data_IF_642670427435
#
_entry.id   IF_642670427435
#
_cell.length_a   1.000
_cell.length_b   1.000
_cell.length_c   1.000
_cell.angle_alpha   90.00
_cell.angle_beta   90.00
_cell.angle_gamma   90.00
#
_symmetry.space_group_name_H-M   'P 1'
#
loop_
_entity.id
_entity.type
_entity.pdbx_description
1 polymer ?
#
# COMPACT_ATOMS: atom_id res chain seq x y z
N UNK A 1 -18.84 -4.07 -37.69
CA UNK A 1 -19.88 -3.23 -38.54
C UNK A 1 -19.72 -1.85 -39.05
N UNK A 2 -19.47 -1.36 -40.26
CA UNK A 2 -19.35 -0.09 -40.74
C UNK A 2 -20.50 0.64 -41.79
N UNK A 3 -20.97 -0.26 -42.18
CA UNK A 3 -21.86 -0.21 -43.69
C UNK A 3 -23.17 0.35 -43.10
N UNK A 4 -23.49 0.56 -41.66
CA UNK A 4 -24.94 0.97 -41.50
C UNK A 4 -24.92 2.67 -41.56
N UNK A 5 -23.73 3.08 -41.15
CA UNK A 5 -23.09 4.52 -40.06
C UNK A 5 -23.75 5.51 -41.97
N UNK A 6 -22.91 5.45 -43.05
CA UNK A 6 -22.84 5.63 -44.01
C UNK A 6 -24.78 6.11 -44.69
N UNK A 7 -25.55 4.97 -44.57
CA UNK A 7 -26.93 5.31 -44.79
C UNK A 7 -27.54 6.29 -44.14
N UNK A 8 -27.08 6.41 -43.21
CA UNK A 8 -28.23 7.16 -42.10
C UNK A 8 -27.50 8.84 -42.11
N UNK A 9 -26.45 9.18 -42.75
CA UNK A 9 -26.42 10.57 -42.83
C UNK A 9 -26.63 10.85 -44.09
N UNK A 10 -26.69 9.96 -45.19
CA UNK A 10 -27.38 10.42 -46.76
C UNK A 10 -28.99 10.31 -46.45
N UNK A 11 -29.81 10.11 -45.73
CA UNK A 11 -30.73 9.78 -45.71
C UNK A 11 -31.34 11.48 -45.01
N UNK A 12 -30.47 11.91 -43.78
CA UNK A 12 -30.70 13.19 -43.29
C UNK A 12 -30.92 14.46 -43.96
N UNK A 13 -29.62 14.05 -45.44
CA UNK A 13 -29.25 15.07 -46.43
C UNK A 13 -30.42 15.01 -47.43
N UNK A 14 -30.68 14.28 -47.37
CA UNK A 14 -31.84 14.03 -48.37
C UNK A 14 -33.38 14.38 -48.18
N UNK A 15 -33.81 14.19 -46.44
CA UNK A 15 -35.09 14.96 -46.37
C UNK A 15 -35.27 16.63 -46.07
N UNK A 16 -33.74 17.11 -45.68
CA UNK A 16 -33.81 18.29 -45.78
C UNK A 16 -33.67 19.54 -46.83
N UNK A 17 -33.36 18.76 -47.95
CA UNK A 17 -33.69 19.50 -49.58
C UNK A 17 -34.76 19.40 -50.02
N UNK A 18 -35.42 18.26 -49.44
CA UNK A 18 -37.08 17.80 -49.79
C UNK A 18 -37.89 19.15 -50.04
N UNK A 19 -37.54 19.58 -48.46
CA UNK A 19 -38.53 20.70 -47.88
C UNK A 19 -38.12 22.22 -48.55
N UNK A 20 -37.03 22.40 -48.98
CA UNK A 20 -36.71 23.37 -49.35
C UNK A 20 -37.24 23.47 -51.32
N UNK A 21 -37.44 22.35 -51.70
CA UNK A 21 -38.12 22.09 -53.34
C UNK A 21 -39.26 22.90 -53.45
N UNK A 22 -40.39 22.47 -52.19
CA UNK A 22 -41.46 22.20 -52.03
C UNK A 22 -42.20 23.54 -51.91
N UNK A 23 -41.14 24.87 -51.53
CA UNK A 23 -41.67 26.10 -51.12
C UNK A 23 -41.45 26.85 -52.13
N UNK A 24 -41.53 26.89 -53.56
CA UNK A 24 -41.04 27.40 -54.45
C UNK A 24 -41.71 27.58 -55.80
N UNK A 25 -42.88 26.80 -56.09
CA UNK A 25 -43.65 26.91 -57.23
C UNK A 25 -45.18 26.57 -56.59
N UNK A 26 -45.62 27.98 -56.84
CA UNK A 26 -47.04 28.24 -57.04
C UNK A 26 -47.77 27.92 -58.59
N UNK A 27 -49.18 27.69 -58.70
CA UNK A 27 -50.58 27.90 -59.33
C UNK A 27 -50.65 26.45 -60.12
N UNK A 28 -51.89 26.19 -59.71
CA UNK A 28 -53.13 25.71 -60.94
C UNK A 28 -53.03 24.54 -61.44
N UNK A 29 -53.86 23.22 -61.03
CA UNK A 29 -55.09 22.97 -61.33
C UNK A 29 -55.84 22.15 -60.15
N UNK A 30 -56.93 22.23 -60.50
CA UNK A 30 -58.12 21.19 -59.99
C UNK A 30 -58.49 20.10 -60.24
N UNK A 31 -58.47 18.84 -59.71
CA UNK A 31 -59.30 17.86 -59.93
C UNK A 31 -59.23 17.05 -58.44
N UNK A 32 -60.40 16.93 -58.48
CA UNK A 32 -61.08 15.35 -57.78
C UNK A 32 -61.02 15.22 -55.89
N UNK A 33 -61.55 15.24 -55.27
CA UNK A 33 -61.94 14.68 -53.61
C UNK A 33 -61.37 13.90 -54.13
N UNK A 34 -60.42 13.23 -53.41
CA UNK A 34 -59.77 12.28 -52.71
C UNK A 34 -59.84 12.50 -51.04
N UNK A 35 -60.75 11.80 -50.56
CA UNK A 35 -60.16 11.97 -48.89
C UNK A 35 -58.97 11.86 -48.12
N UNK A 36 -58.62 12.70 -47.53
CA UNK A 36 -57.34 12.51 -47.19
C UNK A 36 -57.49 11.75 -45.75
N UNK A 37 -57.01 10.40 -46.16
CA UNK A 37 -56.51 9.00 -45.27
C UNK A 37 -55.55 9.97 -44.22
N UNK A 38 -55.72 10.23 -42.92
CA UNK A 38 -54.97 10.74 -41.78
C UNK A 38 -53.35 10.79 -41.93
N UNK A 39 -52.61 11.64 -42.23
CA UNK A 39 -51.02 10.71 -42.18
C UNK A 39 -50.77 10.02 -40.77
N UNK A 40 -50.07 9.47 -40.71
CA UNK A 40 -49.73 7.98 -39.58
C UNK A 40 -48.31 9.09 -39.37
N UNK A 41 -48.62 10.12 -38.64
CA UNK A 41 -47.43 10.87 -37.99
C UNK A 41 -47.28 10.42 -36.56
N UNK A 42 -47.45 9.50 -35.96
CA UNK A 42 -47.20 9.17 -34.67
C UNK A 42 -46.38 7.69 -34.70
N UNK A 43 -46.13 7.25 -35.98
CA UNK A 43 -45.38 6.10 -35.94
C UNK A 43 -43.50 6.73 -36.12
N UNK A 44 -43.59 7.60 -36.52
CA UNK A 44 -42.15 8.97 -36.86
C UNK A 44 -41.55 9.12 -35.73
N UNK A 45 -42.46 9.20 -34.76
CA UNK A 45 -42.21 10.15 -33.43
C UNK A 45 -42.22 8.87 -32.26
N UNK A 46 -42.24 7.62 -32.64
CA UNK A 46 -42.03 6.36 -31.64
C UNK A 46 -41.16 5.88 -32.17
N UNK A 47 -40.53 6.03 -33.98
CA UNK A 47 -38.94 5.41 -33.72
C UNK A 47 -38.24 6.50 -33.66
N UNK A 48 -38.22 7.92 -33.60
CA UNK A 48 -37.22 8.71 -33.04
C UNK A 48 -37.07 8.29 -31.48
N UNK A 49 -38.28 8.31 -31.03
CA UNK A 49 -37.81 7.52 -29.35
C UNK A 49 -36.96 6.43 -29.13
N UNK A 50 -37.50 5.92 -29.67
CA UNK A 50 -36.83 4.14 -30.07
C UNK A 50 -35.25 4.16 -30.55
N UNK A 51 -34.97 4.78 -31.15
CA UNK A 51 -33.55 5.46 -31.66
C UNK A 51 -32.50 6.22 -30.77
N UNK A 52 -33.59 7.23 -30.11
CA UNK A 52 -32.67 8.15 -29.09
C UNK A 52 -32.54 7.32 -27.73
N UNK A 53 -33.66 6.63 -27.07
CA UNK A 53 -33.38 5.10 -26.41
C UNK A 53 -32.27 4.60 -26.71
N UNK A 54 -32.16 4.23 -27.89
CA UNK A 54 -30.89 3.21 -28.04
C UNK A 54 -29.52 3.73 -28.26
N UNK A 55 -29.44 4.51 -28.75
CA UNK A 55 -28.15 5.68 -28.21
C UNK A 55 -27.93 6.30 -27.00
N UNK A 56 -29.11 6.42 -26.44
CA UNK A 56 -28.60 6.77 -24.85
C UNK A 56 -28.41 5.38 -24.13
N UNK A 57 -28.80 4.13 -24.12
CA UNK A 57 -28.54 2.83 -23.84
C UNK A 57 -26.64 2.99 -24.16
N UNK A 58 -26.82 2.68 -25.69
CA UNK A 58 -25.33 2.40 -25.61
C UNK A 58 -24.54 3.29 -25.04
N UNK A 59 -24.88 4.54 -25.08
CA UNK A 59 -24.12 5.25 -24.56
C UNK A 59 -24.00 5.25 -23.23
N UNK A 60 -24.95 4.85 -21.91
CA UNK A 60 -24.78 4.49 -20.63
C UNK A 60 -23.80 3.29 -20.26
N UNK A 61 -23.95 2.42 -21.63
CA UNK A 61 -23.20 0.85 -21.26
C UNK A 61 -21.80 1.46 -21.74
N UNK A 62 -21.29 1.88 -22.63
CA UNK A 62 -19.81 2.43 -22.87
C UNK A 62 -19.68 3.37 -21.87
N UNK A 63 -20.29 4.55 -21.46
CA UNK A 63 -19.69 4.81 -19.84
C UNK A 63 -19.50 4.08 -18.71
N UNK A 64 -20.36 3.07 -18.54
CA UNK A 64 -19.86 2.28 -17.42
C UNK A 64 -18.65 0.86 -17.86
N UNK A 65 -18.64 0.68 -19.18
CA UNK A 65 -17.42 -0.03 -19.42
C UNK A 65 -16.15 0.81 -19.18
N UNK A 66 -16.17 2.12 -19.63
CA UNK A 66 -14.98 2.68 -19.14
C UNK A 66 -14.97 2.94 -17.63
N UNK A 67 -15.67 3.32 -16.64
CA UNK A 67 -15.52 3.40 -15.57
C UNK A 67 -15.16 2.21 -14.86
N UNK A 68 -16.00 0.78 -15.19
CA UNK A 68 -15.28 -0.38 -14.68
C UNK A 68 -13.59 -0.41 -15.17
N UNK A 69 -12.85 -0.56 -16.45
CA UNK A 69 -11.34 -0.56 -16.90
C UNK A 69 -10.44 0.28 -15.85
N UNK A 70 -11.18 1.42 -15.43
CA UNK A 70 -10.63 2.35 -14.72
C UNK A 70 -10.22 2.04 -13.23
N UNK A 71 -11.47 1.50 -12.56
CA UNK A 71 -11.21 0.71 -11.37
C UNK A 71 -10.66 -0.43 -11.69
N UNK A 72 -10.23 -1.07 -12.13
CA UNK A 72 -9.35 -2.39 -12.15
C UNK A 72 -8.14 -1.67 -12.57
N UNK A 73 -7.95 -0.71 -13.53
CA UNK A 73 -6.56 -0.14 -13.75
C UNK A 73 -5.91 0.48 -12.27
N UNK A 74 -6.87 1.26 -11.34
CA UNK A 74 -6.27 1.34 -9.90
C UNK A 74 -6.25 0.30 -8.99
N UNK A 75 -7.31 -0.75 -9.03
CA UNK A 75 -7.54 -2.03 -8.55
C UNK A 75 -5.81 -2.41 -8.98
N UNK A 76 -5.34 -2.72 -9.71
CA UNK A 76 -4.13 -3.23 -10.33
C UNK A 76 -3.06 -2.23 -9.99
N UNK A 77 -2.85 -1.51 -10.25
CA UNK A 77 -2.25 -0.40 -9.45
C UNK A 77 -1.74 -0.31 -8.28
N UNK A 78 -2.88 -0.32 -7.12
CA UNK A 78 -2.88 -0.39 -5.92
C UNK A 78 -1.99 -2.17 -5.70
N UNK A 79 -2.68 -3.14 -5.93
CA UNK A 79 -1.93 -4.48 -5.72
C UNK A 79 -0.74 -4.05 -6.30
N UNK A 80 -0.01 -3.68 -6.95
CA UNK A 80 1.39 -3.87 -7.50
C UNK A 80 1.97 -2.82 -5.85
N UNK A 81 1.53 -1.60 -5.77
CA UNK A 81 2.05 -0.90 -4.66
C UNK A 81 2.21 -1.95 -3.28
N UNK A 82 0.99 -3.02 -3.16
CA UNK A 82 1.64 -3.62 -2.00
C UNK A 82 1.93 -4.72 -2.16
N UNK A 83 2.41 -5.60 -3.21
CA UNK A 83 3.81 -6.29 -3.61
C UNK A 83 4.71 -5.51 -3.19
N UNK A 84 5.67 -4.58 -3.80
CA UNK A 84 6.25 -3.67 -3.29
C UNK A 84 6.48 -3.46 -2.40
N UNK A 85 5.41 -2.92 -1.08
CA UNK A 85 5.20 -2.59 0.31
C UNK A 85 6.17 -4.11 0.58
N UNK A 86 4.95 -5.61 0.65
CA UNK A 86 5.61 -6.42 1.37
C UNK A 86 6.99 -7.07 0.69
N UNK A 87 7.39 -6.87 -0.56
CA UNK A 87 8.53 -6.90 -0.95
C UNK A 87 10.01 -6.27 -0.26
N UNK A 88 9.75 -4.96 0.24
CA UNK A 88 10.63 -3.96 1.23
C UNK A 88 10.96 -4.72 2.53
N UNK A 89 9.24 -4.80 2.81
CA UNK A 89 9.25 -5.22 4.38
C UNK A 89 10.03 -6.55 4.64
N UNK A 90 9.71 -7.31 3.56
CA UNK A 90 10.73 -8.47 3.94
C UNK A 90 12.41 -8.60 3.10
N UNK A 91 12.63 -7.65 2.67
CA UNK A 91 14.02 -6.81 2.44
C UNK A 91 14.57 -6.18 3.80
N UNK A 92 13.73 -5.38 4.32
CA UNK A 92 14.39 -4.63 5.97
C UNK A 92 14.05 -5.77 6.72
N UNK A 93 13.53 -6.87 6.85
CA UNK A 93 13.37 -7.97 8.46
C UNK A 93 14.81 -8.89 7.76
N UNK A 94 15.29 -8.93 6.76
CA UNK A 94 16.69 -9.65 6.42
C UNK A 94 17.75 -8.95 6.93
N UNK A 95 17.87 -7.53 6.52
CA UNK A 95 18.96 -6.15 7.02
C UNK A 95 18.92 -6.22 8.40
N UNK A 96 17.63 -6.44 9.12
CA UNK A 96 17.51 -6.36 10.64
C UNK A 96 17.94 -7.52 11.57
N UNK A 97 18.10 -8.95 10.62
CA UNK A 97 18.18 -9.61 11.00
C UNK A 97 20.26 -10.13 11.20
N UNK A 98 20.73 -9.31 10.17
CA UNK A 98 21.86 -8.75 10.33
C UNK A 98 22.48 -7.81 10.87
N UNK A 99 21.89 -7.31 11.58
CA UNK A 99 22.01 -5.66 12.61
C UNK A 99 22.49 -6.81 13.96
N UNK A 100 23.72 -6.43 14.82
CA UNK A 100 24.30 -7.18 15.53
C UNK A 100 24.50 -8.52 15.91
N UNK A 101 24.72 -8.75 14.58
CA UNK A 101 25.21 -10.22 14.32
C UNK A 101 26.97 -9.94 13.70
N UNK A 102 27.60 -10.70 14.03
CA UNK A 102 29.02 -10.84 13.69
C UNK A 102 29.09 -10.44 11.74
N UNK A 103 28.29 -10.27 11.32
CA UNK A 103 28.18 -9.63 9.74
C UNK A 103 27.35 -8.09 9.72
N UNK A 104 27.41 -7.74 10.92
CA UNK A 104 27.38 -6.06 10.91
C UNK A 104 28.09 -5.29 10.47
N UNK A 105 27.84 -4.44 8.93
CA UNK A 105 28.47 -3.53 8.56
C UNK A 105 28.29 -2.24 7.95
N UNK A 106 28.88 -0.65 7.99
CA UNK A 106 28.17 0.07 7.81
C UNK A 106 27.27 -0.06 6.11
N UNK A 107 27.95 -1.00 5.64
CA UNK A 107 27.04 -1.10 4.26
C UNK A 107 25.44 -1.20 4.83
N UNK A 108 25.21 -2.13 5.15
CA UNK A 108 24.04 -2.92 5.83
C UNK A 108 23.25 -1.93 6.38
N UNK A 109 23.85 -1.16 6.91
CA UNK A 109 23.24 0.02 7.84
C UNK A 109 22.21 0.60 7.07
N UNK A 110 23.55 1.66 6.03
CA UNK A 110 23.15 2.53 5.00
C UNK A 110 21.92 2.11 4.30
N UNK A 111 22.01 0.67 3.65
CA UNK A 111 20.82 -0.12 2.89
C UNK A 111 19.75 -0.03 3.55
N UNK A 112 19.89 -0.49 4.59
CA UNK A 112 18.29 -0.60 6.24
C UNK A 112 17.94 1.04 6.17
N UNK A 113 18.50 2.06 6.27
CA UNK A 113 17.91 3.72 6.24
C UNK A 113 17.45 3.85 4.76
N UNK A 114 18.32 3.71 3.68
CA UNK A 114 17.65 4.11 2.70
C UNK A 114 16.55 3.20 2.38
N UNK A 115 16.55 1.69 2.48
CA UNK A 115 15.35 0.87 1.94
C UNK A 115 14.08 1.60 3.14
N UNK A 116 14.44 1.90 4.14
CA UNK A 116 13.25 2.39 4.96
C UNK A 116 12.81 3.36 4.77
N UNK A 117 13.57 4.21 4.42
CA UNK A 117 13.22 6.01 3.75
C UNK A 117 12.37 5.34 2.46
N UNK A 118 12.82 5.09 1.42
CA UNK A 118 12.39 4.89 0.22
C UNK A 118 11.17 4.01 0.82
N UNK A 119 10.66 3.49 1.29
CA UNK A 119 9.59 2.58 1.46
C UNK A 119 8.48 3.33 2.28
N UNK A 120 9.03 4.18 2.88
CA UNK A 120 8.15 5.36 3.70
C UNK A 120 7.61 6.13 2.50
N UNK A 121 7.88 6.94 1.71
CA UNK A 121 8.65 7.92 0.95
C UNK A 121 7.11 7.19 -0.22
N UNK A 122 7.45 5.61 -0.70
CA UNK A 122 6.50 5.04 -1.58
C UNK A 122 5.09 5.30 -0.92
N UNK A 123 5.14 4.84 0.12
CA UNK A 123 3.80 4.32 1.17
C UNK A 123 3.12 5.99 0.85
N UNK A 124 3.64 6.90 1.05
CA UNK A 124 2.90 8.03 1.14
C UNK A 124 2.76 8.56 -0.03
N UNK A 125 2.66 8.36 -1.39
CA UNK A 125 2.96 8.82 -2.91
C UNK A 125 1.91 8.09 -2.99
N UNK A 126 1.59 6.57 -2.59
CA UNK A 126 0.89 5.36 -3.19
C UNK A 126 -0.25 5.82 -2.31
N UNK A 127 -0.40 6.22 -1.30
CA UNK A 127 -1.75 6.24 0.21
C UNK A 127 -2.38 7.29 -1.03
N UNK A 128 -2.50 8.22 -1.61
CA UNK A 128 -3.75 8.31 -2.57
C UNK A 128 -4.87 7.83 -3.33
N UNK A 129 -3.78 6.52 -3.75
CA UNK A 129 -4.07 5.79 -5.16
C UNK A 129 -5.20 4.82 -4.19
N UNK A 130 -4.60 4.28 -2.74
CA UNK A 130 -5.31 3.11 -2.14
C UNK A 130 -7.05 4.54 -1.46
N UNK A 131 -6.84 5.53 -0.95
CA UNK A 131 -7.57 6.13 -1.03
C UNK A 131 -8.77 6.35 -2.01
N UNK A 132 -8.64 6.68 -2.81
CA UNK A 132 -9.24 6.53 -4.62
C UNK A 132 -10.13 5.69 -4.34
N UNK A 133 -9.42 4.51 -4.55
CA UNK A 133 -9.98 2.82 -4.79
C UNK A 133 -11.12 2.83 -3.20
N UNK A 134 -10.81 2.96 -2.41
CA UNK A 134 -11.48 2.71 -1.34
C UNK A 134 -13.11 3.43 -1.72
N UNK A 135 -13.22 4.65 -1.91
CA UNK A 135 -13.93 5.69 -2.22
C UNK A 135 -14.75 5.32 -3.54
N UNK A 136 -14.15 4.79 -4.24
CA UNK A 136 -14.97 4.52 -5.78
C UNK A 136 -15.85 3.85 -5.53
N UNK A 137 -17.17 4.05 -6.59
CA UNK A 137 -18.39 3.98 -6.49
C UNK A 137 -18.24 2.76 -7.43
N UNK A 138 -18.86 1.28 -6.95
CA UNK A 138 -18.65 -0.50 -7.29
C UNK A 138 -19.80 -0.65 -7.29
N UNK A 139 -20.36 -1.50 -8.70
CA UNK A 139 -21.29 -2.74 -8.03
C UNK A 139 -20.75 -3.58 -7.40
N UNK A 140 -22.11 -4.40 -7.06
CA UNK A 140 -21.87 -5.49 -5.82
C UNK A 140 -20.88 -6.45 -6.73
N UNK A 141 -20.59 -6.75 -8.31
CA UNK A 141 -19.72 -7.66 -8.69
C UNK A 141 -18.13 -7.07 -8.24
N UNK A 142 -17.99 -5.65 -7.93
CA UNK A 142 -16.31 -5.14 -7.96
C UNK A 142 -16.07 -5.26 -6.02
N UNK A 143 -17.39 -4.92 -5.63
CA UNK A 143 -17.28 -4.82 -3.91
C UNK A 143 -16.34 -5.37 -3.38
N UNK A 144 -16.04 -6.61 -3.48
CA UNK A 144 -15.16 -7.39 -2.95
C UNK A 144 -13.87 -7.29 -3.12
N UNK A 145 -13.88 -6.94 -4.66
CA UNK A 145 -12.46 -6.74 -4.84
C UNK A 145 -11.62 -5.49 -4.26
N UNK A 146 -12.64 -4.75 -4.70
CA UNK A 146 -12.69 -3.20 -3.97
C UNK A 146 -11.76 -3.00 -2.45
N UNK A 147 -12.99 -4.01 -1.83
CA UNK A 147 -12.31 -4.17 -0.03
C UNK A 147 -10.96 -4.79 0.10
N UNK A 148 -10.81 -6.02 -0.25
CA UNK A 148 -9.99 -6.66 -0.31
C UNK A 148 -8.77 -6.31 -0.11
N UNK A 149 -8.51 -5.33 -1.69
CA UNK A 149 -7.03 -4.62 -2.23
C UNK A 149 -7.10 -3.76 -1.46
N UNK A 150 -8.42 -2.97 -0.55
CA UNK A 150 -7.55 -1.78 0.27
C UNK A 150 -7.91 -2.25 1.42
N UNK A 151 -7.95 -3.59 2.08
CA UNK A 151 -7.58 -3.94 3.40
C UNK A 151 -6.08 -4.46 3.39
N UNK A 152 -5.75 -5.37 2.07
CA UNK A 152 -4.20 -5.56 1.73
C UNK A 152 -3.63 -4.59 2.11
N UNK A 153 -3.77 -3.09 1.57
CA UNK A 153 -2.91 -2.41 1.53
C UNK A 153 -2.95 -1.56 2.75
N UNK A 154 -3.61 -1.51 3.62
CA UNK A 154 -3.95 -1.19 5.03
C UNK A 154 -2.85 -2.41 6.15
N UNK A 155 -2.90 -3.90 5.84
CA UNK A 155 -2.23 -4.47 6.09
C UNK A 155 -0.63 -4.51 5.84
N UNK A 156 -0.08 -4.14 4.87
CA UNK A 156 1.32 -3.80 4.06
C UNK A 156 1.83 -2.44 4.80
N UNK A 157 0.58 -1.47 5.17
CA UNK A 157 1.56 -0.32 5.80
C UNK A 157 1.52 -0.76 7.59
N UNK A 158 1.04 -1.42 8.03
CA UNK A 158 1.10 -2.16 9.13
C UNK A 158 2.25 -3.27 9.38
N UNK A 159 2.58 -4.07 8.50
CA UNK A 159 4.00 -4.63 8.49
C UNK A 159 5.19 -3.76 8.22
N UNK A 160 4.83 -3.00 7.57
CA UNK A 160 6.00 -1.71 7.69
C UNK A 160 6.02 -1.34 8.74
N UNK A 161 5.34 -0.78 9.61
CA UNK A 161 5.17 0.40 10.84
C UNK A 161 5.92 -1.02 12.14
N UNK A 162 5.48 -2.19 11.99
CA UNK A 162 6.37 -3.58 12.90
C UNK A 162 7.71 -3.32 12.60
N UNK A 163 8.13 -3.86 11.53
CA UNK A 163 9.38 -3.43 10.78
C UNK A 163 10.35 -2.71 11.05
N UNK A 164 9.83 -1.01 11.20
CA UNK A 164 10.32 -0.14 10.96
C UNK A 164 10.55 0.03 13.27
N UNK A 165 9.64 -0.11 13.77
CA UNK A 165 9.56 0.04 15.21
C UNK A 165 10.67 -1.26 15.50
N UNK A 166 10.88 -2.63 15.31
CA UNK A 166 12.02 -3.36 15.17
C UNK A 166 13.31 -3.25 15.17
N UNK A 167 13.48 -2.08 14.04
CA UNK A 167 14.82 -1.28 13.36
C UNK A 167 15.20 -0.56 14.34
N UNK A 168 14.41 0.41 14.92
CA UNK A 168 14.38 1.44 16.11
C UNK A 168 14.85 0.44 17.46
N UNK A 169 14.00 -0.14 18.00
CA UNK A 169 14.84 -1.10 18.83
C UNK A 169 15.88 -1.61 18.75
N UNK A 170 16.72 -2.38 17.37
CA UNK A 170 17.89 -3.15 17.43
C UNK A 170 18.92 -1.84 17.26
N UNK A 171 18.94 -1.04 16.89
CA UNK A 171 19.62 0.69 16.40
C UNK A 171 19.36 0.91 17.73
N UNK A 172 18.81 1.31 18.67
CA UNK A 172 19.04 1.10 20.14
C UNK A 172 19.55 0.06 21.16
N UNK A 173 19.15 -0.80 21.01
CA UNK A 173 19.71 -1.64 21.53
C UNK A 173 22.03 -1.91 21.30
N UNK A 174 21.67 -1.29 19.98
CA UNK A 174 23.56 -1.14 19.86
C UNK A 174 24.02 -0.19 20.53
N UNK A 175 22.94 1.22 20.41
CA UNK A 175 23.89 2.58 20.75
C UNK A 175 24.03 2.20 22.29
N UNK A 176 23.25 1.63 23.05
CA UNK A 176 22.87 1.37 24.53
C UNK A 176 24.47 0.36 24.80
N UNK A 177 24.47 -0.03 23.97
CA UNK A 177 25.85 -0.84 24.06
C UNK A 177 27.12 -0.63 24.22
N UNK A 178 27.12 0.34 23.12
CA UNK A 178 28.36 0.56 22.74
C UNK A 178 28.69 1.83 23.83
N UNK A 179 27.77 2.82 24.52
CA UNK A 179 27.77 3.91 25.69
C UNK A 179 27.80 3.29 26.40
N UNK A 180 27.47 1.88 27.23
CA UNK A 180 28.11 1.41 28.34
C UNK A 180 28.97 0.77 28.34
N UNK A 181 29.44 0.52 26.85
CA UNK A 181 31.11 0.08 27.27
C UNK A 181 32.24 1.54 26.98
N UNK A 182 31.61 2.20 26.47
CA UNK A 182 32.51 3.48 26.70
C UNK A 182 32.49 4.11 28.25
N UNK A 183 31.61 3.82 29.04
CA UNK A 183 30.93 4.51 30.50
C UNK A 183 32.12 3.52 31.28
N UNK A 184 32.46 1.62 31.32
CA UNK A 184 32.84 1.46 31.92
C UNK A 184 34.33 1.57 31.18
N UNK A 185 34.92 1.85 30.26
CA UNK A 185 35.86 1.82 30.08
C UNK A 185 36.80 3.43 30.01
N UNK A 186 35.47 3.96 31.10
CA UNK A 186 36.27 5.62 31.25
C UNK A 186 35.94 6.11 32.48
N UNK A 187 36.74 5.57 33.84
CA UNK A 187 36.51 5.82 34.81
C UNK A 187 37.15 7.11 35.87
N UNK A 188 36.24 8.06 34.73
CA UNK A 188 37.15 9.17 35.57
C UNK A 188 37.16 10.64 34.32
N UNK A 189 35.90 11.41 34.04
CA UNK A 189 35.55 12.81 34.57
C UNK A 189 34.47 12.91 35.09
N UNK A 190 34.48 14.67 35.67
CA UNK A 190 33.00 15.06 36.22
C UNK A 190 33.39 14.48 37.43
N UNK A 191 34.05 14.54 38.26
CA UNK A 191 33.73 14.52 40.14
C UNK A 191 32.60 15.53 40.42
N UNK A 192 31.12 14.90 40.35
CA UNK A 192 30.25 15.90 41.14
C UNK A 192 30.33 15.52 42.82
N UNK A 193 31.15 16.41 43.21
CA UNK A 193 30.95 16.69 44.64
C UNK A 193 29.54 17.12 45.17
N UNK A 194 28.63 15.86 45.69
CA UNK A 194 27.77 16.18 46.43
C UNK A 194 28.22 16.91 47.42
N UNK A 195 28.06 17.78 48.22
CA UNK A 195 28.10 18.54 49.56
C UNK A 195 26.79 18.96 49.81
N UNK A 196 25.90 17.94 50.91
CA UNK A 196 26.98 18.51 51.96
C UNK A 196 25.75 18.32 53.16
N UNK A 197 25.59 16.96 54.26
CA UNK A 197 25.56 16.62 55.24
C UNK A 197 25.97 16.56 56.47
N UNK A 198 26.40 17.24 56.98
CA UNK A 198 27.54 17.41 58.30
C UNK A 198 26.83 17.76 59.48
N UNK A 199 26.29 16.87 60.39
CA UNK A 199 25.64 17.02 61.85
C UNK A 199 26.32 16.54 62.81
N UNK A 200 27.43 17.07 63.95
CA UNK A 200 27.86 17.26 64.94
C UNK A 200 27.21 16.23 65.96
N UNK A 201 28.75 15.29 66.39
CA UNK A 201 28.85 15.21 67.66
C UNK A 201 27.87 14.91 69.01
N UNK A 202 27.95 13.93 69.66
CA UNK A 202 28.10 13.49 71.29
C UNK A 202 28.95 12.59 71.87
N UNK A 203 29.87 12.78 72.34
CA UNK A 203 30.88 12.11 72.93
C UNK A 203 29.91 10.97 73.49
N UNK A 204 30.05 9.42 74.13
CA UNK A 204 30.30 9.27 75.81
C UNK A 204 31.59 8.00 75.67
N UNK A 205 32.42 8.18 76.94
CA UNK A 205 33.32 7.85 77.07
C UNK A 205 33.11 6.27 77.90
N UNK A 206 34.11 4.82 77.63
CA UNK A 206 34.61 4.35 78.85
C UNK A 206 35.97 3.72 78.62
N UNK A 207 37.01 3.72 79.61
CA UNK A 207 37.88 3.27 79.50
C UNK A 207 38.15 1.61 79.80
N UNK A 208 38.95 0.87 79.26
CA UNK A 208 39.84 -0.39 79.62
C UNK A 208 40.21 -1.32 79.22
N UNK A 209 41.49 -1.42 78.31
CA UNK A 209 42.42 -2.80 78.20
C UNK A 209 43.80 -2.16 77.41
N UNK A 210 44.96 -2.65 77.64
CA UNK A 210 46.00 -1.73 77.23
C UNK A 210 46.67 -3.05 76.70
N UNK A 211 46.02 -4.34 76.47
CA UNK A 211 46.43 -4.96 75.61
C UNK A 211 46.01 -5.52 74.01
N UNK A 212 44.92 -5.18 73.66
CA UNK A 212 44.08 -4.88 72.44
C UNK A 212 45.08 -4.37 71.17
N UNK A 213 45.83 -3.18 71.78
CA UNK A 213 45.65 -2.05 70.57
C UNK A 213 47.40 -2.69 70.08
N UNK A 214 48.26 -3.60 70.17
CA UNK A 214 49.73 -4.35 70.62
C UNK A 214 49.76 -5.12 69.38
N UNK A 215 48.18 -6.13 69.49
CA UNK A 215 48.10 -6.60 68.59
C UNK A 215 47.26 -6.11 66.90
N UNK A 216 46.18 -5.44 66.99
CA UNK A 216 45.88 -4.38 66.30
C UNK A 216 47.23 -3.46 65.23
N UNK A 217 48.00 -3.47 66.06
CA UNK A 217 48.89 -2.37 65.44
C UNK A 217 49.58 -3.32 64.47
N UNK A 218 50.29 -4.66 65.18
CA UNK A 218 51.40 -5.66 63.71
C UNK A 218 49.79 -5.90 62.96
N UNK A 219 48.65 -5.88 63.04
CA UNK A 219 47.68 -6.62 62.33
C UNK A 219 47.83 -5.51 60.86
N UNK A 220 47.86 -4.04 61.41
CA UNK A 220 48.22 -2.76 60.36
C UNK A 220 49.86 -2.74 59.38
N UNK A 221 50.11 -3.05 60.67
CA UNK A 221 52.36 -3.15 60.11
C UNK A 221 52.46 -4.31 58.34
N UNK A 222 51.65 -5.76 58.45
CA UNK A 222 51.53 -6.72 58.00
C UNK A 222 50.99 -6.10 56.90
N UNK A 223 49.76 -5.25 56.67
CA UNK A 223 48.99 -4.94 55.21
C UNK A 223 49.55 -3.71 54.64
N UNK A 224 50.25 -2.92 55.29
CA UNK A 224 51.52 -1.93 54.18
C UNK A 224 52.71 -2.66 53.94
N UNK A 225 52.77 -4.13 53.71
CA UNK A 225 53.75 -5.24 53.46
C UNK A 225 53.34 -6.18 52.21
N UNK A 226 52.70 -6.03 51.62
CA UNK A 226 51.59 -6.31 50.56
C UNK A 226 52.21 -5.71 49.73
N UNK A 227 53.54 -6.04 48.77
CA UNK A 227 54.42 -4.82 47.80
C UNK A 227 52.94 -4.56 46.82
N UNK A 228 53.36 -3.52 46.14
CA UNK A 228 51.76 -2.95 45.38
C UNK A 228 51.74 -3.30 44.16
N UNK A 229 51.07 -4.78 43.68
CA UNK A 229 51.10 -5.10 42.69
C UNK A 229 49.59 -4.87 42.35
N UNK A 230 48.90 -3.21 42.47
CA UNK A 230 48.28 -2.62 42.09
C UNK A 230 48.16 -1.86 40.68
N UNK A 231 48.98 -2.27 40.14
CA UNK A 231 49.66 -1.69 39.24
C UNK A 231 49.91 -2.75 38.06
N UNK A 232 48.86 -3.55 37.40
CA UNK A 232 48.79 -3.70 36.00
C UNK A 232 47.61 -4.20 35.88
N UNK A 233 46.63 -3.77 36.41
CA UNK A 233 45.39 -3.16 35.67
C UNK A 233 45.66 -2.36 34.98
N UNK A 234 45.92 -3.29 33.60
CA UNK A 234 46.37 -2.91 32.13
C UNK A 234 44.41 -2.07 32.01
N UNK A 235 44.69 -0.58 31.93
CA UNK A 235 43.56 0.28 31.98
C UNK A 235 43.71 0.24 30.25
N UNK A 236 43.05 -0.57 29.69
CA UNK A 236 43.03 -0.46 27.94
C UNK A 236 42.13 0.64 27.83
N UNK A 237 43.66 1.91 27.78
CA UNK A 237 42.82 3.28 27.37
C UNK A 237 42.25 2.74 25.75
N UNK A 238 41.56 3.40 25.96
CA UNK A 238 40.39 3.09 24.38
C UNK A 238 41.25 4.53 23.62
N UNK A 239 41.99 4.33 22.38
CA UNK A 239 43.00 5.24 21.98
C UNK A 239 41.74 6.49 21.12
N UNK A 240 42.41 7.41 21.28
CA UNK A 240 41.17 8.20 21.19
C UNK A 240 40.51 8.58 19.64
N UNK A 241 41.09 7.67 18.68
CA UNK A 241 40.49 7.46 17.59
C UNK A 241 39.14 6.49 17.03
N UNK A 242 39.13 5.61 18.35
CA UNK A 242 38.81 4.74 18.58
C UNK A 242 37.19 5.55 19.53
N UNK A 243 37.86 6.01 20.38
CA UNK A 243 36.39 6.61 20.88
C UNK A 243 35.84 7.65 19.60
N UNK A 244 36.25 8.40 19.04
CA UNK A 244 35.51 9.48 17.84
C UNK A 244 35.04 8.65 16.97
N UNK A 245 35.42 7.27 16.09
CA UNK A 245 34.70 6.63 15.60
C UNK A 245 33.38 6.09 16.23
N UNK A 246 33.53 5.33 17.29
CA UNK A 246 32.50 5.14 17.87
C UNK A 246 31.20 6.24 18.35
N UNK A 247 31.91 7.30 18.63
CA UNK A 247 30.44 8.41 18.81
C UNK A 247 30.18 8.87 17.72
N UNK A 248 30.81 8.90 16.25
CA UNK A 248 30.42 9.29 15.11
C UNK A 248 29.31 8.50 15.05
N UNK A 249 29.48 6.91 14.99
CA UNK A 249 28.74 6.02 15.05
C UNK A 249 27.61 6.09 15.60
N UNK A 250 27.06 6.40 17.32
CA UNK A 250 26.38 6.86 17.65
C UNK A 250 25.52 7.57 17.30
N UNK A 251 25.97 8.99 16.98
CA UNK A 251 25.14 10.28 16.10
C UNK A 251 24.49 9.91 15.14
N UNK A 252 25.41 8.85 14.11
CA UNK A 252 24.71 8.67 12.81
C UNK A 252 23.25 7.67 13.38
N UNK A 253 23.72 7.04 14.03
CA UNK A 253 22.29 5.93 14.56
C UNK A 253 21.20 6.79 15.61
N UNK A 254 21.44 7.40 16.08
CA UNK A 254 20.53 8.69 16.79
C UNK A 254 20.05 9.07 15.53
N UNK A 255 20.22 9.43 14.48
CA UNK A 255 19.45 10.40 13.50
C UNK A 255 18.63 9.53 12.71
N UNK A 256 19.23 8.44 12.81
CA UNK A 256 18.43 7.62 11.55
C UNK A 256 17.22 7.22 12.62
N UNK A 257 17.91 7.25 14.14
CA UNK A 257 16.25 7.13 15.03
C UNK A 257 15.32 7.56 14.99
N UNK A 258 15.83 8.91 15.37
CA UNK A 258 14.76 9.83 14.92
C UNK A 258 14.09 10.19 13.40
N UNK A 259 14.69 10.12 12.53
CA UNK A 259 13.70 10.03 11.39
C UNK A 259 13.21 8.74 11.08
N UNK A 260 13.36 8.00 11.62
CA UNK A 260 12.15 6.77 11.61
C UNK A 260 11.17 6.80 12.44
N UNK A 261 11.57 7.34 13.55
CA UNK A 261 10.26 8.00 14.73
C UNK A 261 9.13 8.67 13.82
N UNK A 262 9.75 10.03 13.04
CA UNK A 262 9.19 11.12 12.49
C UNK A 262 8.30 9.90 11.06
N UNK A 263 9.07 9.50 10.86
CA UNK A 263 8.29 8.48 9.50
C UNK A 263 7.16 7.54 9.96
N UNK A 264 7.37 7.32 11.51
CA UNK A 264 6.42 6.72 12.04
C UNK A 264 5.06 7.49 12.30
N UNK A 265 5.12 8.46 12.81
CA UNK A 265 4.27 9.61 13.12
C UNK A 265 3.44 9.62 11.87
N UNK A 266 3.86 10.34 10.66
CA UNK A 266 3.96 10.28 9.51
C UNK A 266 2.55 9.12 8.93
N UNK A 267 3.04 8.15 8.94
CA UNK A 267 2.73 6.63 8.48
C UNK A 267 0.74 6.45 9.52
N UNK A 268 1.42 7.09 10.43
CA UNK A 268 0.41 6.90 11.55
C UNK A 268 -0.94 7.63 10.56
N UNK A 269 -0.50 9.09 10.61
CA UNK A 269 -1.73 10.10 9.87
C UNK A 269 -1.93 9.54 8.99
N UNK A 270 -1.47 8.66 7.94
CA UNK A 270 -2.03 8.15 6.71
C UNK A 270 -2.89 6.87 6.92
N UNK A 271 -2.63 6.10 7.93
CA UNK A 271 -3.30 5.20 8.23
C UNK A 271 -4.62 5.31 9.40
N UNK A 272 -4.75 6.51 10.18
CA UNK A 272 -6.09 7.70 10.51
C UNK A 272 -6.77 7.91 9.16
N UNK A 273 -6.40 8.48 7.99
CA UNK A 273 -6.79 9.22 7.35
C UNK A 273 -7.36 7.41 6.21
N UNK A 274 -6.88 6.61 6.21
CA UNK A 274 -7.52 5.50 5.51
C UNK A 274 -8.21 4.45 6.84
N UNK A 275 -8.62 5.52 7.67
CA UNK A 275 -9.53 4.63 9.25
C UNK A 275 -10.83 4.15 8.48
N UNK A 276 -11.70 4.73 7.46
CA UNK A 276 -12.75 4.38 6.46
C UNK A 276 -12.67 2.88 6.40
N UNK A 277 -11.75 2.98 5.48
CA UNK A 277 -11.24 1.65 5.07
C UNK A 277 -11.09 0.56 5.76
N UNK A 278 -10.37 0.74 6.96
CA UNK A 278 -10.36 -0.10 8.04
C UNK A 278 -11.46 -0.44 8.95
N UNK A 279 -12.18 0.43 8.96
CA UNK A 279 -13.68 0.08 10.13
C UNK A 279 -14.84 -0.18 9.61
N UNK A 280 -14.71 -0.10 7.64
CA UNK A 280 -15.99 -0.65 7.49
C UNK A 280 -16.03 -1.73 6.95
N UNK A 281 -15.20 -2.93 7.16
CA UNK A 281 -14.49 -4.20 6.98
C UNK A 281 -14.47 -5.42 7.62
N UNK A 282 -14.50 -4.71 8.82
CA UNK A 282 -15.09 -5.95 9.86
C UNK A 282 -15.73 -6.83 10.21
N UNK A 283 -16.82 -6.97 9.34
CA UNK A 283 -17.83 -8.05 9.27
C UNK A 283 -17.65 -9.11 8.01
N UNK A 284 -17.05 -8.78 7.32
CA UNK A 284 -17.09 -9.50 5.58
C UNK A 284 -15.93 -10.31 5.76
N UNK A 285 -15.25 -10.90 6.10
CA UNK A 285 -13.80 -12.03 5.86
C UNK A 285 -13.97 -13.56 5.53
N UNK A 286 -15.34 -13.73 5.65
CA UNK A 286 -16.44 -14.94 5.10
C UNK A 286 -16.70 -14.75 3.82
N UNK A 287 -16.43 -13.56 2.79
CA UNK A 287 -16.90 -13.64 1.59
C UNK A 287 -15.85 -14.08 0.00
N UNK A 288 -14.43 -15.19 0.74
CA UNK A 288 -13.83 -15.59 -0.15
C UNK A 288 -14.46 -16.78 -0.55
N UNK A 289 -15.37 -17.51 0.19
CA UNK A 289 -16.25 -18.78 -0.52
C UNK A 289 -17.50 -18.39 -0.91
N UNK A 290 -17.68 -17.09 -1.23
CA UNK A 290 -18.90 -16.39 -1.48
C UNK A 290 -18.48 -15.85 -3.06
N UNK A 291 -17.01 -15.20 -3.07
CA UNK A 291 -16.36 -15.00 -4.31
C UNK A 291 -15.53 -16.01 -5.50
N UNK A 292 -15.10 -17.11 -4.99
CA UNK A 292 -14.98 -18.60 -5.58
C UNK A 292 -16.51 -18.53 -6.02
N UNK A 293 -17.50 -18.38 -5.15
CA UNK A 293 -18.49 -19.06 -5.75
C UNK A 293 -19.38 -18.77 -7.00
N UNK A 294 -19.09 -17.08 -7.01
CA UNK A 294 -19.77 -16.28 -8.14
C UNK A 294 -18.74 -16.08 -9.40
N UNK A 295 -17.42 -16.21 -9.09
CA UNK A 295 -16.57 -16.56 -10.23
C UNK A 295 -16.96 -18.12 -11.23
N UNK A 296 -17.26 -19.10 -9.97
CA UNK A 296 -17.51 -20.26 -11.04
C UNK A 296 -18.79 -19.85 -11.46
N UNK A 297 -19.78 -19.07 -10.99
CA UNK A 297 -20.85 -19.43 -11.35
C UNK A 297 -21.04 -18.56 -13.04
N UNK A 298 -20.58 -17.35 -13.24
CA UNK A 298 -20.16 -16.56 -14.22
C UNK A 298 -19.15 -17.18 -15.12
N UNK A 299 -17.99 -17.98 -14.45
CA UNK A 299 -17.27 -19.02 -15.96
C UNK A 299 -18.45 -20.03 -16.35
N UNK A 300 -18.87 -20.80 -15.61
CA UNK A 300 -19.71 -21.61 -15.90
C UNK A 300 -21.09 -20.83 -16.86
N UNK A 301 -21.83 -19.62 -16.47
CA UNK A 301 -22.18 -18.87 -17.81
C UNK A 301 -21.73 -18.55 -19.05
N UNK A 302 -20.14 -18.10 -18.89
CA UNK A 302 -19.37 -17.91 -20.13
C UNK A 302 -19.51 -19.28 -20.78
N UNK A 303 -19.18 -20.25 -20.02
CA UNK A 303 -18.90 -21.66 -20.88
C UNK A 303 -20.33 -21.76 -21.66
N UNK A 304 -21.33 -21.62 -21.00
CA UNK A 304 -22.97 -22.26 -21.90
C UNK A 304 -22.98 -20.80 -22.84
N UNK A 305 -22.29 -20.07 -22.81
CA UNK A 305 -22.52 -18.93 -24.22
C UNK A 305 -21.74 -19.33 -25.15
N UNK A 306 -20.56 -19.43 -24.78
CA UNK A 306 -19.53 -20.01 -25.56
C UNK A 306 -20.26 -20.99 -26.37
N UNK A 307 -20.64 -22.05 -25.85
CA UNK A 307 -21.12 -23.71 -26.65
C UNK A 307 -22.49 -23.09 -27.02
N UNK A 308 -23.44 -21.84 -27.31
CA UNK A 308 -24.36 -21.83 -27.49
C UNK A 308 -23.94 -20.95 -28.98
N UNK A 309 -22.67 -20.52 -28.61
CA UNK A 309 -21.94 -19.38 -29.85
C UNK A 309 -21.68 -20.40 -31.27
N UNK A 310 -20.81 -21.73 -30.56
CA UNK A 310 -20.66 -22.52 -31.14
C UNK A 310 -21.12 -23.01 -32.14
N UNK A 311 -22.27 -23.45 -31.32
CA UNK A 311 -23.81 -24.37 -31.93
C UNK A 311 -24.46 -23.20 -33.10
N UNK A 312 -24.41 -22.19 -32.45
CA UNK A 312 -25.02 -20.88 -33.52
C UNK A 312 -23.66 -20.95 -35.19
N UNK A 313 -22.81 -21.09 -34.60
CA UNK A 313 -21.79 -21.17 -35.77
C UNK A 313 -21.73 -22.32 -36.84
N UNK A 314 -21.61 -23.32 -36.17
CA UNK A 314 -22.14 -24.25 -37.22
C UNK A 314 -23.05 -24.85 -37.42
N UNK A 315 -24.38 -24.11 -36.73
CA UNK A 315 -25.52 -24.35 -38.14
C UNK A 315 -25.51 -23.46 -39.00
N UNK A 316 -24.22 -22.00 -38.90
CA UNK A 316 -24.63 -21.32 -39.88
C UNK A 316 -23.55 -21.66 -40.78
N UNK A 317 -22.97 -22.52 -40.92
CA UNK A 317 -21.75 -23.09 -41.57
C UNK A 317 -22.79 -24.50 -42.50
N UNK A 318 -23.36 -25.16 -41.58
CA UNK A 318 -23.96 -26.24 -42.12
C UNK A 318 -25.04 -25.75 -42.99
N UNK A 319 -25.99 -24.35 -42.91
CA UNK A 319 -26.96 -23.72 -43.56
C UNK A 319 -26.43 -23.26 -44.90
N UNK A 320 -25.00 -23.35 -45.01
CA UNK A 320 -24.41 -22.45 -46.11
C UNK A 320 -23.86 -22.88 -46.61
N UNK A 321 -23.10 -24.26 -46.29
CA UNK A 321 -22.99 -25.68 -47.04
C UNK A 321 -24.28 -26.23 -47.97
N UNK A 322 -25.31 -26.42 -47.04
CA UNK A 322 -26.52 -26.74 -47.48
C UNK A 322 -27.48 -25.80 -48.97
N UNK A 323 -27.08 -24.68 -48.82
CA UNK A 323 -27.21 -23.39 -49.73
C UNK A 323 -26.11 -23.53 -51.16
N UNK A 324 -25.62 -24.37 -51.10
CA UNK A 324 -24.64 -24.27 -52.01
C UNK A 324 -24.59 -25.13 -53.31
N UNK A 325 -25.33 -24.90 -54.40
CA UNK A 325 -25.96 -25.69 -55.33
C UNK A 325 -25.18 -26.35 -56.24
N UNK A 326 -23.66 -26.46 -55.47
CA UNK A 326 -22.49 -27.34 -56.29
C UNK A 326 -22.44 -28.57 -55.47
N UNK A 327 -22.99 -28.80 -54.37
CA UNK A 327 -22.98 -30.24 -53.50
C UNK A 327 -23.86 -30.86 -53.66
N UNK A 328 -25.36 -30.82 -54.85
CA UNK A 328 -26.28 -31.59 -54.63
C UNK A 328 -26.16 -32.51 -56.03
N UNK A 329 -24.68 -32.89 -56.65
CA UNK A 329 -24.85 -33.70 -57.65
C UNK A 329 -23.35 -34.67 -57.03
N UNK A 330 -23.63 -35.07 -56.13
CA UNK A 330 -22.66 -36.55 -55.45
C UNK A 330 -23.42 -37.09 -54.46
N UNK A 331 -24.34 -37.86 -54.74
CA UNK A 331 -25.20 -39.09 -53.92
C UNK A 331 -25.56 -39.81 -54.71
#
# INVERSE_FOLDING_TARGET
MPILWRSVLVWNRASTERSRQKAGLGHNHQTQQQNPAKPHHKSNLRTLDHLQRYLQLERTSTITRLSIEKFQNLANKVSTHIFRINSNVSGLQKLIDLLGSSRDTSDIRKKLHDLTESTREFIKNSSSDAKKLASWQVTDSYKIEQQKVSRDYASSIQAFQRVSRLSVERQKQFVDRVKSSNVVSSPSKHGRIASQDIEPESHELSETRPQFQQQQQLQLQQQLQKPAQRQQDEEEVIPDYELDYQEALIEERENEIREIEVGINELNQIFRDLGTIVQEQGGNIDNIESNVHRINNDMSGAVAELHQAHEYQKKSADAYDMSNPQNISRS
#
